data_IF_714515889463
#
_entry.id   IF_714515889463
#
_cell.length_a   1.000
_cell.length_b   1.000
_cell.length_c   1.000
_cell.angle_alpha   90.00
_cell.angle_beta   90.00
_cell.angle_gamma   90.00
#
_symmetry.space_group_name_H-M   'P 1'
#
loop_
_entity.id
_entity.type
_entity.pdbx_description
1 polymer ?
#
# COMPACT_ATOMS: atom_id res chain seq x y z
N UNK A 1 32.45 8.01 -11.20
CA UNK A 1 31.39 7.92 -9.62
C UNK A 1 30.23 7.07 -10.39
N UNK A 2 29.27 5.86 -9.93
CA UNK A 2 28.09 5.25 -10.39
C UNK A 2 27.40 6.53 -9.80
N UNK A 3 26.30 6.35 -10.36
CA UNK A 3 24.98 7.09 -9.81
C UNK A 3 24.70 6.22 -8.46
N UNK A 4 24.78 6.70 -7.59
CA UNK A 4 24.24 5.79 -5.83
C UNK A 4 22.53 6.23 -5.68
N UNK A 5 21.83 6.48 -6.76
CA UNK A 5 20.47 6.50 -6.64
C UNK A 5 19.42 5.99 -7.60
N UNK A 6 17.94 5.04 -7.20
CA UNK A 6 17.13 4.50 -7.93
C UNK A 6 15.80 4.93 -7.84
N UNK A 7 15.33 5.00 -9.20
CA UNK A 7 14.58 5.39 -10.14
C UNK A 7 13.12 4.49 -10.06
N UNK A 8 11.98 4.53 -9.94
CA UNK A 8 10.87 3.84 -10.35
C UNK A 8 9.69 4.67 -10.72
N UNK A 9 9.37 4.45 -12.07
CA UNK A 9 8.09 5.03 -12.56
C UNK A 9 6.89 4.27 -12.51
N UNK A 10 5.96 4.86 -12.63
CA UNK A 10 4.13 3.55 -12.63
C UNK A 10 3.76 4.84 -13.30
N UNK A 11 3.27 4.81 -14.91
CA UNK A 11 2.63 5.94 -15.47
C UNK A 11 2.88 7.72 -15.01
N UNK A 12 1.98 8.18 -14.32
CA UNK A 12 3.01 9.52 -13.95
C UNK A 12 2.95 9.69 -12.24
N UNK A 13 3.33 8.47 -12.06
CA UNK A 13 3.74 8.35 -10.55
C UNK A 13 5.61 8.50 -10.72
N UNK A 14 6.53 8.76 -9.92
CA UNK A 14 7.96 8.71 -9.98
C UNK A 14 8.41 8.68 -8.01
N UNK A 15 9.00 7.94 -7.99
CA UNK A 15 9.65 7.20 -7.12
C UNK A 15 11.20 7.62 -6.92
N UNK A 16 11.75 8.45 -6.23
CA UNK A 16 13.21 8.17 -6.38
C UNK A 16 13.80 8.17 -4.84
N UNK A 17 14.83 7.35 -5.13
CA UNK A 17 15.80 6.91 -3.63
C UNK A 17 17.20 7.36 -3.95
N UNK A 18 17.80 8.47 -3.16
CA UNK A 18 18.80 9.15 -2.89
C UNK A 18 19.56 8.63 -1.92
N UNK A 19 21.01 8.75 -1.93
CA UNK A 19 22.32 8.41 -0.53
C UNK A 19 21.96 9.70 0.06
N UNK A 20 21.83 9.55 1.90
CA UNK A 20 21.89 11.18 2.24
C UNK A 20 22.79 12.19 1.96
N UNK A 21 24.10 11.66 1.77
CA UNK A 21 25.37 12.20 1.50
C UNK A 21 25.34 12.29 -0.11
N UNK A 22 25.04 12.41 -0.76
CA UNK A 22 24.98 12.39 -2.30
C UNK A 22 24.80 13.97 -3.03
N UNK A 23 26.51 14.65 -2.30
CA UNK A 23 25.95 15.79 -2.89
C UNK A 23 25.60 15.95 -4.23
N UNK A 24 26.07 15.46 -5.10
CA UNK A 24 25.93 15.05 -6.62
C UNK A 24 24.31 15.28 -7.04
N UNK A 25 22.97 15.20 -5.96
CA UNK A 25 21.55 14.58 -6.20
C UNK A 25 21.09 16.07 -6.29
N UNK A 26 21.34 16.79 -7.26
CA UNK A 26 20.05 17.98 -7.40
C UNK A 26 18.82 17.77 -7.72
N UNK A 27 17.99 17.79 -6.49
CA UNK A 27 16.09 17.67 -7.03
C UNK A 27 16.01 18.45 -8.36
N UNK A 28 16.23 19.74 -7.93
CA UNK A 28 15.40 21.24 -9.84
C UNK A 28 16.04 20.69 -10.48
N UNK A 29 17.57 20.00 -10.33
CA UNK A 29 18.38 19.86 -12.38
C UNK A 29 17.49 19.02 -12.65
N UNK A 30 17.23 16.92 -11.45
CA UNK A 30 16.35 16.44 -12.00
C UNK A 30 15.36 16.46 -12.96
N UNK A 31 13.96 17.78 -11.84
CA UNK A 31 12.83 18.26 -12.92
C UNK A 31 13.13 18.72 -13.39
N UNK A 32 13.73 19.54 -13.47
CA UNK A 32 14.67 20.25 -14.98
C UNK A 32 14.36 19.66 -16.34
N UNK A 33 15.54 18.28 -16.24
CA UNK A 33 15.92 17.44 -16.76
C UNK A 33 14.15 16.44 -16.95
N UNK A 34 13.90 16.13 -16.57
CA UNK A 34 12.72 15.63 -16.55
C UNK A 34 11.76 16.16 -17.44
N UNK A 35 11.56 17.69 -17.05
CA UNK A 35 10.76 18.43 -17.80
C UNK A 35 11.28 18.49 -19.42
N UNK A 36 12.48 18.77 -19.70
CA UNK A 36 13.09 18.91 -20.48
C UNK A 36 12.97 17.24 -21.60
N UNK A 37 12.65 15.95 -21.32
CA UNK A 37 12.71 15.69 -21.92
C UNK A 37 11.45 15.28 -23.04
N UNK A 38 11.69 14.83 -23.78
CA UNK A 38 11.18 14.60 -25.09
C UNK A 38 10.48 13.47 -25.40
N UNK A 39 10.61 12.37 -24.58
CA UNK A 39 9.59 11.89 -24.21
C UNK A 39 8.17 11.65 -24.33
N UNK A 40 8.01 13.34 -24.01
CA UNK A 40 6.36 13.73 -24.04
C UNK A 40 6.24 14.78 -24.94
N UNK A 41 4.94 15.04 -25.77
CA UNK A 41 5.05 15.94 -26.57
C UNK A 41 4.46 17.22 -25.64
N UNK A 42 4.09 17.27 -24.57
CA UNK A 42 3.17 18.68 -23.43
C UNK A 42 4.64 18.45 -22.35
N UNK A 43 4.76 19.74 -21.92
CA UNK A 43 5.79 19.73 -20.78
C UNK A 43 5.07 19.32 -19.38
N UNK A 44 6.05 18.20 -18.76
CA UNK A 44 5.80 17.65 -17.58
C UNK A 44 5.62 18.38 -16.42
N UNK A 45 4.63 18.78 -15.74
CA UNK A 45 4.81 19.28 -14.86
C UNK A 45 5.05 18.47 -13.33
N UNK A 46 6.32 18.36 -12.90
CA UNK A 46 6.35 17.24 -12.12
C UNK A 46 6.02 17.99 -10.19
N UNK A 47 5.28 17.53 -9.46
CA UNK A 47 5.14 18.35 -8.32
C UNK A 47 5.81 17.32 -7.38
N UNK A 48 6.67 18.06 -6.56
CA UNK A 48 7.28 16.87 -4.78
C UNK A 48 5.79 16.35 -4.20
N UNK A 49 5.73 15.60 -3.96
CA UNK A 49 4.91 15.26 -2.70
C UNK A 49 5.88 14.89 -1.35
N UNK A 50 5.06 15.51 -0.29
CA UNK A 50 5.21 15.97 0.89
C UNK A 50 5.08 14.05 1.88
N UNK A 51 4.47 13.11 0.96
CA UNK A 51 4.73 12.16 1.86
C UNK A 51 5.08 10.84 0.99
N UNK A 52 5.65 10.29 1.83
CA UNK A 52 6.98 8.81 1.03
C UNK A 52 5.87 7.66 0.97
N UNK A 53 4.92 8.00 -0.12
CA UNK A 53 3.69 6.96 -0.85
C UNK A 53 4.02 7.19 -2.32
N UNK A 54 4.47 5.66 -2.71
CA UNK A 54 4.51 5.63 -4.60
C UNK A 54 3.54 4.35 -4.34
N UNK A 55 1.99 4.75 -4.89
CA UNK A 55 0.90 4.36 -5.30
C UNK A 55 0.33 4.15 -4.30
N UNK A 56 -0.06 2.67 -3.25
CA UNK A 56 -0.43 2.52 -2.33
C UNK A 56 0.36 1.98 -1.24
N UNK A 57 1.52 2.43 -1.55
CA UNK A 57 2.76 1.94 -0.30
C UNK A 57 3.38 3.27 0.53
N UNK A 58 2.93 2.89 1.48
CA UNK A 58 3.97 3.88 2.70
C UNK A 58 5.50 3.37 2.99
N UNK A 59 6.18 4.23 2.53
CA UNK A 59 7.50 3.83 2.77
C UNK A 59 8.04 4.70 3.68
N UNK A 60 8.90 3.84 4.85
CA UNK A 60 9.36 4.29 5.86
C UNK A 60 10.31 4.14 6.24
N UNK A 61 11.37 5.29 6.64
CA UNK A 61 12.82 4.75 6.92
C UNK A 61 12.55 4.56 8.59
N UNK A 62 13.57 3.38 9.10
CA UNK A 62 14.27 2.93 10.02
C UNK A 62 14.70 3.72 10.23
N UNK A 63 15.45 3.36 11.77
CA UNK A 63 16.06 4.14 12.56
C UNK A 63 17.75 3.68 12.00
N UNK A 64 18.15 3.29 11.47
CA UNK A 64 18.90 2.28 11.09
C UNK A 64 19.50 2.28 9.18
N UNK A 65 18.59 3.71 9.17
CA UNK A 65 18.56 3.89 7.68
C UNK A 65 17.63 2.67 6.58
N UNK A 66 17.34 1.88 7.10
CA UNK A 66 16.14 0.23 6.37
C UNK A 66 15.21 1.09 6.29
N UNK A 67 15.12 0.99 4.97
CA UNK A 67 13.81 0.65 4.14
C UNK A 67 12.47 0.14 4.84
N UNK A 68 11.47 0.10 5.16
CA UNK A 68 10.16 0.02 5.28
C UNK A 68 9.25 0.23 4.61
N UNK A 69 8.39 -1.09 4.30
CA UNK A 69 7.13 -0.87 3.69
C UNK A 69 5.61 -1.47 3.62
N UNK A 70 4.72 -0.66 3.86
CA UNK A 70 3.12 -1.20 4.03
C UNK A 70 2.33 -1.10 2.84
N UNK A 71 0.98 -1.38 3.10
CA UNK A 71 0.07 -1.45 2.30
C UNK A 71 -0.50 0.19 3.15
N UNK A 72 -0.70 1.08 2.08
CA UNK A 72 -1.39 2.27 2.74
C UNK A 72 -2.96 2.31 2.41
N UNK A 73 -3.72 2.50 3.72
CA UNK A 73 -5.27 2.61 3.85
C UNK A 73 -5.71 3.98 3.25
N UNK A 74 -6.60 4.46 2.52
CA UNK A 74 -6.95 6.07 2.34
C UNK A 74 -7.83 6.14 3.61
N UNK A 75 -8.08 5.24 3.76
CA UNK A 75 -9.05 4.93 5.33
C UNK A 75 -8.80 5.20 6.49
N UNK A 76 -7.62 4.83 6.66
CA UNK A 76 -6.78 4.74 7.64
C UNK A 76 -7.14 5.53 8.58
N UNK A 77 -7.25 5.48 10.44
CA UNK A 77 -7.89 6.77 10.85
C UNK A 77 -9.27 6.88 10.77
N UNK A 78 -10.00 6.63 10.41
CA UNK A 78 -11.43 6.45 10.33
C UNK A 78 -12.55 5.51 11.08
N UNK A 79 -12.46 5.94 12.21
CA UNK A 79 -13.14 4.72 13.39
C UNK A 79 -14.36 4.36 12.46
N UNK A 80 -15.46 4.83 12.15
CA UNK A 80 -16.76 5.04 11.81
C UNK A 80 -17.06 4.32 10.49
N UNK A 81 -16.72 5.35 9.89
CA UNK A 81 -16.95 5.21 8.08
C UNK A 81 -15.79 6.22 7.04
N UNK A 82 -15.94 4.72 5.86
CA UNK A 82 -14.85 5.21 5.46
C UNK A 82 -14.76 6.62 4.36
N UNK A 83 -13.97 7.00 4.32
CA UNK A 83 -13.90 8.78 4.05
C UNK A 83 -14.14 8.29 2.27
N UNK A 84 -13.46 6.87 1.90
CA UNK A 84 -13.57 6.62 0.45
C UNK A 84 -14.22 5.67 0.36
N UNK A 85 -15.35 5.37 -0.29
CA UNK A 85 -16.37 4.18 -0.46
C UNK A 85 -15.12 3.34 -2.08
N UNK A 86 -14.64 2.47 -1.71
CA UNK A 86 -13.95 1.87 -2.49
C UNK A 86 -14.35 0.34 -2.82
N UNK A 87 -15.04 -0.48 -1.72
CA UNK A 87 -15.25 -1.34 -2.37
C UNK A 87 -16.97 -1.45 -1.80
N UNK A 88 -17.83 -2.55 -2.48
CA UNK A 88 -19.08 -2.79 -2.09
C UNK A 88 -19.24 -3.32 -0.92
N UNK A 89 -20.74 -2.90 -0.01
CA UNK A 89 -20.82 -2.72 1.26
C UNK A 89 -21.89 -4.50 0.81
N UNK A 90 -21.78 -4.92 2.18
CA UNK A 90 -21.99 -6.24 2.19
C UNK A 90 -23.53 -6.88 1.57
N UNK A 91 -24.43 -5.32 2.09
CA UNK A 91 -25.75 -5.72 1.93
C UNK A 91 -26.07 -5.54 0.24
N UNK A 92 -25.18 -5.27 -0.62
CA UNK A 92 -25.28 -4.94 -1.90
C UNK A 92 -25.66 -5.98 -2.52
N UNK A 93 -25.98 -6.07 -3.80
CA UNK A 93 -26.29 -7.02 -4.85
C UNK A 93 -25.07 -7.59 -5.68
N UNK A 94 -23.99 -7.11 -5.03
CA UNK A 94 -22.75 -8.00 -5.74
C UNK A 94 -22.63 -9.02 -5.08
N UNK A 95 -22.43 -10.35 -5.70
CA UNK A 95 -22.49 -11.73 -5.24
C UNK A 95 -21.61 -12.10 -4.13
N UNK A 96 -21.66 -12.74 -3.29
CA UNK A 96 -20.74 -13.11 -2.20
C UNK A 96 -19.23 -13.43 -2.27
N UNK A 97 -19.42 -14.30 -3.28
CA UNK A 97 -17.63 -15.03 -4.38
C UNK A 97 -16.88 -14.16 -4.62
N UNK A 98 -17.59 -12.57 -5.00
CA UNK A 98 -16.66 -11.98 -5.47
C UNK A 98 -16.63 -10.39 -4.63
N UNK A 99 -17.36 -10.41 -3.15
CA UNK A 99 -16.66 -9.61 -2.20
C UNK A 99 -15.67 -9.92 -1.64
N UNK A 100 -15.98 -11.70 -1.33
CA UNK A 100 -14.92 -12.46 -0.59
C UNK A 100 -13.54 -12.30 -1.44
N UNK A 101 -13.73 -12.42 -2.36
CA UNK A 101 -12.57 -12.18 -3.51
C UNK A 101 -11.63 -11.34 -3.49
N UNK A 102 -12.38 -10.06 -3.32
CA UNK A 102 -11.65 -8.78 -3.35
C UNK A 102 -11.08 -8.99 -1.91
N UNK A 103 -11.67 -9.39 -0.45
CA UNK A 103 -11.18 -9.74 0.68
C UNK A 103 -9.87 -9.69 0.51
N UNK A 104 -9.85 -11.44 -0.34
CA UNK A 104 -8.54 -11.86 -0.78
C UNK A 104 -7.48 -11.04 -1.25
N UNK A 105 -7.67 -10.73 -2.22
CA UNK A 105 -6.93 -9.55 -3.53
C UNK A 105 -6.27 -8.86 -2.36
N UNK A 106 -6.83 -8.01 -1.51
CA UNK A 106 -6.32 -6.77 -0.50
C UNK A 106 -5.33 -7.98 0.31
N UNK A 107 -5.71 -8.56 0.61
CA UNK A 107 -5.08 -10.00 1.80
C UNK A 107 -3.51 -9.91 1.09
N UNK A 108 -3.94 -10.99 0.18
CA UNK A 108 -2.37 -10.68 -0.99
C UNK A 108 -2.17 -9.55 -1.20
N UNK A 109 -2.17 -8.66 -1.41
CA UNK A 109 -1.52 -7.46 -1.39
C UNK A 109 -0.93 -7.14 -0.14
N UNK A 110 -1.58 -7.38 0.75
CA UNK A 110 -0.70 -6.79 2.29
C UNK A 110 -0.08 -7.72 2.38
N UNK A 111 0.34 -9.13 2.32
CA UNK A 111 1.40 -9.60 2.49
C UNK A 111 2.41 -9.68 1.40
N UNK A 112 2.05 -8.87 0.10
CA UNK A 112 3.35 -9.07 -0.76
C UNK A 112 4.05 -7.66 -0.75
N UNK A 113 3.24 -6.49 0.21
CA UNK A 113 3.99 -5.43 0.04
C UNK A 113 4.36 -4.56 1.85
N UNK A 114 4.22 -5.42 2.60
CA UNK A 114 4.49 -5.57 3.75
C UNK A 114 5.78 -6.11 4.06
N UNK A 115 7.04 -5.61 4.62
CA UNK A 115 8.10 -5.79 4.57
C UNK A 115 8.77 -6.00 6.08
N UNK A 116 7.69 -5.94 6.83
CA UNK A 116 8.31 -6.14 8.15
C UNK A 116 6.47 -7.05 8.92
N UNK A 117 6.56 -7.08 10.38
CA UNK A 117 5.24 -8.32 10.74
C UNK A 117 4.48 -6.53 11.46
N UNK A 118 4.96 -5.34 11.79
CA UNK A 118 4.33 -4.41 12.30
C UNK A 118 3.55 -3.84 11.18
N UNK A 119 4.44 -3.29 10.08
CA UNK A 119 3.55 -2.88 9.04
C UNK A 119 2.29 -3.95 7.90
N UNK A 120 2.68 -5.23 8.36
CA UNK A 120 1.87 -6.03 8.24
C UNK A 120 0.79 -6.37 8.61
N UNK A 121 0.88 -5.88 10.47
CA UNK A 121 0.15 -6.68 11.35
C UNK A 121 -1.16 -4.28 11.67
N UNK A 122 -0.48 -3.45 11.19
CA UNK A 122 -1.29 -2.19 10.87
C UNK A 122 -1.90 -2.42 9.30
N UNK A 123 -1.47 -2.59 8.52
CA UNK A 123 -2.02 -3.18 7.10
C UNK A 123 -3.43 -3.97 7.05
N UNK A 124 -3.13 -5.26 7.70
CA UNK A 124 -4.21 -6.26 7.84
C UNK A 124 -5.43 -5.83 8.71
N UNK A 125 -5.07 -5.50 9.69
CA UNK A 125 -6.08 -4.57 11.05
C UNK A 125 -7.03 -3.44 9.99
N UNK A 126 -6.16 -2.34 10.01
CA UNK A 126 -6.58 -1.12 8.98
C UNK A 126 -8.02 -2.24 7.81
N UNK A 127 -7.45 -2.49 7.08
CA UNK A 127 -8.33 -3.00 5.78
C UNK A 127 -9.37 -4.34 6.45
N UNK A 128 -9.25 -4.97 7.60
CA UNK A 128 -10.28 -5.67 8.58
C UNK A 128 -11.35 -5.23 8.70
N UNK A 129 -10.63 -3.71 9.28
CA UNK A 129 -11.98 -2.84 9.91
C UNK A 129 -12.61 -1.89 8.71
N UNK A 130 -11.92 -1.44 7.73
CA UNK A 130 -12.19 -1.25 6.45
C UNK A 130 -13.63 -1.77 6.19
N UNK A 131 -13.61 -3.68 5.84
CA UNK A 131 -14.71 -4.32 5.65
C UNK A 131 -15.54 -4.52 6.38
N UNK A 132 -15.61 -4.43 7.77
CA UNK A 132 -16.17 -4.25 8.61
C UNK A 132 -17.27 -3.46 8.78
N UNK A 133 -16.61 -2.05 8.58
CA UNK A 133 -18.02 -1.00 8.32
C UNK A 133 -18.24 -0.66 7.31
N UNK A 134 -18.01 -1.98 6.40
CA UNK A 134 -18.74 -1.67 4.96
C UNK A 134 -20.13 -3.52 5.23
N UNK A 135 -19.81 -3.69 6.46
CA UNK A 135 -21.27 -4.69 7.19
C UNK A 135 -20.15 -5.82 6.87
N UNK A 136 -19.23 -6.40 6.30
CA UNK A 136 -18.96 -7.89 6.49
C UNK A 136 -18.89 -8.28 7.44
N UNK A 137 -19.37 -9.76 7.54
CA UNK A 137 -19.38 -10.58 8.83
C UNK A 137 -18.01 -10.79 9.49
N UNK A 138 -18.10 -11.04 10.32
CA UNK A 138 -16.59 -11.45 11.01
C UNK A 138 -16.24 -12.73 10.91
N UNK A 139 -17.18 -13.56 10.44
CA UNK A 139 -16.78 -15.43 10.03
C UNK A 139 -16.34 -15.38 8.68
N UNK A 140 -16.99 -14.58 8.16
CA UNK A 140 -16.67 -14.40 6.32
C UNK A 140 -15.32 -14.09 6.39
N UNK A 141 -14.80 -13.00 7.23
CA UNK A 141 -13.83 -12.67 6.97
C UNK A 141 -12.73 -13.61 7.82
N UNK A 142 -13.04 -14.05 8.31
CA UNK A 142 -12.14 -15.27 9.01
C UNK A 142 -11.89 -16.11 7.97
N UNK A 143 -13.17 -16.58 7.79
CA UNK A 143 -12.83 -17.45 5.95
C UNK A 143 -12.06 -17.26 4.94
N UNK A 144 -12.05 -15.77 4.49
CA UNK A 144 -11.02 -15.17 3.88
C UNK A 144 -9.80 -15.46 4.03
N UNK A 145 -9.50 -14.97 5.57
CA UNK A 145 -7.98 -15.04 5.55
C UNK A 145 -7.38 -16.57 5.50
N UNK A 146 -8.23 -17.24 5.83
CA UNK A 146 -7.77 -18.66 5.89
C UNK A 146 -7.49 -18.94 4.04
N UNK A 147 -8.47 -18.55 3.33
CA UNK A 147 -8.01 -18.69 2.14
C UNK A 147 -7.00 -17.81 1.33
N UNK A 148 -6.71 -16.70 2.07
CA UNK A 148 -5.38 -16.19 1.62
C UNK A 148 -4.39 -17.05 2.06
N UNK A 149 -4.12 -17.18 3.30
CA UNK A 149 -3.15 -18.00 3.54
C UNK A 149 -2.49 -19.50 2.92
N UNK A 150 -3.83 -20.04 2.35
CA UNK A 150 -3.83 -21.24 1.43
C UNK A 150 -3.11 -20.71 0.18
N UNK A 151 -3.19 -19.53 -0.47
CA UNK A 151 -2.64 -18.91 -1.34
C UNK A 151 -0.91 -18.23 -1.40
N UNK A 152 -0.56 -18.28 -0.17
CA UNK A 152 0.60 -16.83 0.04
C UNK A 152 1.66 -17.97 0.73
N UNK A 153 0.88 -19.03 1.98
CA UNK A 153 1.72 -19.66 2.66
C UNK A 153 2.35 -18.61 3.97
N UNK A 154 1.63 -16.86 3.43
CA UNK A 154 2.43 -16.20 5.02
C UNK A 154 1.79 -16.90 5.98
N UNK A 155 2.89 -17.25 6.97
CA UNK A 155 2.13 -17.82 8.70
C UNK A 155 1.50 -15.93 9.54
N UNK A 156 2.22 -14.82 9.40
CA UNK A 156 1.66 -13.59 9.47
C UNK A 156 0.08 -13.71 9.51
N UNK A 157 -0.69 -13.93 8.43
CA UNK A 157 -2.00 -14.16 8.20
C UNK A 157 -2.83 -15.14 9.14
N UNK A 158 -2.20 -16.47 9.44
CA UNK A 158 -2.41 -17.42 10.69
C UNK A 158 -2.56 -16.65 11.94
N UNK A 159 -1.63 -15.30 12.35
CA UNK A 159 -1.65 -15.19 13.98
C UNK A 159 -2.35 -14.06 13.54
N UNK A 160 -2.57 -12.93 12.67
CA UNK A 160 -3.45 -12.37 12.61
C UNK A 160 -5.66 -13.10 12.55
N UNK A 161 -5.66 -13.82 11.87
CA UNK A 161 -6.58 -14.95 12.39
C UNK A 161 -6.31 -15.19 14.06
N UNK A 162 -5.84 -15.63 14.42
CA UNK A 162 -5.90 -16.04 15.89
C UNK A 162 -5.86 -14.87 16.86
N UNK A 163 -5.32 -13.27 16.28
CA UNK A 163 -5.70 -12.29 17.49
C UNK A 163 -6.44 -11.76 17.04
N UNK A 164 -7.84 -11.84 15.77
CA UNK A 164 -9.22 -11.04 15.90
C UNK A 164 -10.19 -12.06 16.55
N UNK A 165 -9.77 -11.53 17.78
CA UNK A 165 -11.38 -11.14 18.37
C UNK A 165 -12.01 -10.13 18.40
N UNK A 166 -12.75 -10.28 17.45
CA UNK A 166 -13.54 -8.97 16.63
C UNK A 166 -14.94 -9.04 17.43
#
# INVERSE_FOLDING_TARGET
>A
AKARFRMKRYMDDVITVTAKDDSAWDVDRFREDFRRSECYWAPLKLEAADNAHFLETALELDANGGFRTRLKNVNEGCEREPRVWRYHRWDSFTCAKMKEGIVVGCLLKVSAMASDDEGFALSVTSKLREFMALGYPAHVLNGVIGRAFARTKDERLLRARQCSQW
#
